data_IF_146892910389
#
_entry.id   IF_146892910389
#
_cell.length_a   1.000
_cell.length_b   1.000
_cell.length_c   1.000
_cell.angle_alpha   90.00
_cell.angle_beta   90.00
_cell.angle_gamma   90.00
#
_symmetry.space_group_name_H-M   'P 1'
#
loop_
_entity.id
_entity.type
_entity.pdbx_description
1 polymer ?
#
# COMPACT_ATOMS: atom_id res chain seq x y z
N UNK A 1 -20.41 24.45 -38.38
CA UNK A 1 -20.75 25.57 -37.69
C UNK A 1 -21.67 24.27 -36.55
N UNK A 2 -22.77 23.79 -36.52
CA UNK A 2 -23.12 23.20 -35.30
C UNK A 2 -22.54 21.88 -34.59
N UNK A 3 -22.11 21.03 -35.71
CA UNK A 3 -21.23 19.89 -35.73
C UNK A 3 -19.98 20.31 -35.16
N UNK A 4 -19.49 21.28 -34.99
CA UNK A 4 -17.97 21.36 -34.69
C UNK A 4 -18.44 21.92 -33.04
N UNK A 5 -19.79 22.73 -32.77
CA UNK A 5 -19.91 22.86 -31.16
C UNK A 5 -20.21 21.58 -30.46
N UNK A 6 -20.66 20.61 -31.33
CA UNK A 6 -21.64 19.53 -30.69
C UNK A 6 -19.89 18.36 -30.17
N UNK A 7 -18.79 18.73 -31.50
CA UNK A 7 -17.87 17.87 -30.82
C UNK A 7 -16.89 18.61 -29.60
N UNK A 8 -16.85 20.42 -29.62
CA UNK A 8 -16.02 20.98 -28.47
C UNK A 8 -16.99 20.74 -27.14
N UNK A 9 -18.39 20.79 -27.18
CA UNK A 9 -18.96 20.09 -25.92
C UNK A 9 -19.10 18.98 -25.33
N UNK A 10 -18.85 17.48 -26.55
CA UNK A 10 -18.90 16.54 -25.88
C UNK A 10 -16.75 16.36 -25.70
N UNK A 11 -16.10 16.88 -25.76
CA UNK A 11 -14.79 17.39 -25.52
C UNK A 11 -14.20 17.33 -24.62
N UNK A 12 -15.27 18.42 -23.93
CA UNK A 12 -15.78 19.41 -22.78
C UNK A 12 -16.12 18.47 -21.50
N UNK A 13 -17.06 17.66 -22.10
CA UNK A 13 -17.41 16.66 -21.47
C UNK A 13 -16.70 15.61 -20.97
N UNK A 14 -15.81 15.15 -21.80
CA UNK A 14 -14.99 14.20 -21.80
C UNK A 14 -13.74 14.70 -20.87
N UNK A 15 -13.07 15.72 -20.51
CA UNK A 15 -12.44 16.05 -19.93
C UNK A 15 -12.92 16.96 -18.66
N UNK A 16 -14.06 17.05 -18.56
CA UNK A 16 -14.54 16.69 -17.34
C UNK A 16 -15.07 15.75 -16.43
N UNK A 17 -14.76 14.69 -16.74
CA UNK A 17 -14.48 13.52 -16.42
C UNK A 17 -13.17 13.60 -15.35
N UNK A 18 -12.78 14.26 -14.01
CA UNK A 18 -12.28 14.08 -13.72
C UNK A 18 -11.41 13.33 -12.86
N UNK A 19 -9.85 13.12 -13.42
CA UNK A 19 -9.07 12.60 -12.75
C UNK A 19 -9.20 12.34 -11.11
N UNK A 20 -9.95 11.39 -10.29
CA UNK A 20 -9.79 11.67 -9.01
C UNK A 20 -8.43 11.37 -8.72
N UNK A 21 -7.79 12.48 -8.16
CA UNK A 21 -7.02 12.48 -7.65
C UNK A 21 -6.89 11.73 -5.93
N UNK A 22 -6.65 10.56 -6.26
CA UNK A 22 -6.33 10.23 -4.46
C UNK A 22 -5.36 10.98 -3.78
N UNK A 23 -5.43 11.60 -2.15
CA UNK A 23 -4.67 12.42 -1.80
C UNK A 23 -4.35 11.44 -0.50
N UNK A 24 -3.08 11.25 -0.42
CA UNK A 24 -2.77 10.29 1.04
C UNK A 24 -2.48 11.08 1.92
N UNK A 25 -2.55 11.08 3.11
CA UNK A 25 -2.53 12.13 4.61
C UNK A 25 -1.09 13.09 4.32
N UNK A 26 -0.89 14.18 4.82
CA UNK A 26 0.12 15.04 4.65
C UNK A 26 1.61 14.65 5.98
N UNK A 27 2.21 14.71 5.93
CA UNK A 27 3.31 14.59 7.12
C UNK A 27 2.93 15.15 8.36
N UNK A 28 3.20 14.24 9.54
CA UNK A 28 3.00 15.27 10.69
C UNK A 28 4.14 15.44 10.99
N UNK A 29 3.90 16.80 12.32
CA UNK A 29 5.27 17.70 12.71
C UNK A 29 6.35 16.54 13.08
N UNK A 30 6.22 15.21 13.63
CA UNK A 30 7.30 14.55 13.97
C UNK A 30 7.58 13.59 13.17
N UNK A 31 7.04 13.90 12.05
CA UNK A 31 7.63 12.51 10.87
C UNK A 31 7.39 11.18 11.03
N UNK A 32 7.84 10.43 12.07
CA UNK A 32 7.41 9.19 12.37
C UNK A 32 6.39 8.83 12.91
N UNK A 33 5.62 9.49 12.92
CA UNK A 33 4.12 8.80 13.60
C UNK A 33 3.12 10.00 13.04
N UNK A 34 2.05 9.72 12.52
CA UNK A 34 0.82 10.42 12.00
C UNK A 34 -0.42 9.65 12.64
N UNK A 35 -1.15 9.90 13.87
CA UNK A 35 -1.89 9.27 14.06
C UNK A 35 -3.45 10.00 14.06
N UNK A 36 -3.65 9.97 12.73
CA UNK A 36 -4.71 10.73 12.08
C UNK A 36 -6.04 9.82 12.62
N UNK A 37 -6.28 8.37 12.80
CA UNK A 37 -7.22 7.74 13.52
C UNK A 37 -7.46 7.89 15.29
N UNK A 38 -6.23 8.68 15.77
CA UNK A 38 -5.91 9.12 17.37
C UNK A 38 -6.58 7.83 18.12
N UNK A 39 -5.32 7.27 17.59
CA UNK A 39 -6.01 5.20 18.14
C UNK A 39 -4.62 5.26 18.76
N UNK A 40 -3.27 5.74 18.97
CA UNK A 40 -2.16 5.45 19.51
C UNK A 40 -1.98 6.19 20.74
N UNK A 41 -1.22 5.77 21.74
CA UNK A 41 -0.72 6.20 22.76
C UNK A 41 0.21 7.72 22.93
N UNK A 42 0.06 8.39 23.63
CA UNK A 42 0.82 9.53 23.68
C UNK A 42 2.70 8.70 24.25
N UNK A 43 2.58 7.78 24.73
CA UNK A 43 3.53 7.25 25.35
C UNK A 43 4.20 6.69 23.73
N UNK A 44 3.50 5.68 23.05
CA UNK A 44 3.48 5.02 22.01
C UNK A 44 4.30 5.46 20.70
N UNK A 45 3.60 6.99 20.75
CA UNK A 45 4.28 8.02 19.72
C UNK A 45 5.50 8.92 19.99
N UNK A 46 5.43 8.92 20.98
CA UNK A 46 7.18 9.10 21.92
C UNK A 46 8.13 8.17 21.91
N UNK A 47 8.00 6.87 22.25
CA UNK A 47 8.45 5.68 21.74
C UNK A 47 9.23 5.70 20.24
N UNK A 48 8.19 6.00 19.20
CA UNK A 48 8.28 5.86 17.76
C UNK A 48 9.21 6.77 17.51
N UNK A 49 9.09 8.09 18.14
CA UNK A 49 10.33 8.84 17.99
C UNK A 49 11.60 9.30 18.10
N UNK A 50 11.50 8.48 19.94
CA UNK A 50 13.00 7.98 20.15
C UNK A 50 13.83 6.80 19.93
N UNK A 51 13.37 6.23 18.72
CA UNK A 51 13.54 5.14 18.45
C UNK A 51 13.97 4.97 16.93
N UNK A 52 13.44 6.04 16.39
CA UNK A 52 13.91 6.46 15.03
C UNK A 52 15.43 7.26 15.01
N UNK A 53 15.20 8.10 16.01
CA UNK A 53 16.61 9.07 16.31
C UNK A 53 18.04 7.70 15.76
N UNK A 54 17.66 6.66 16.70
CA UNK A 54 18.74 5.77 17.23
C UNK A 54 18.93 4.70 15.91
N UNK A 55 17.53 4.55 15.38
CA UNK A 55 17.78 3.74 13.73
C UNK A 55 18.72 4.79 12.61
N UNK A 56 18.39 6.06 12.72
CA UNK A 56 19.39 6.79 11.43
C UNK A 56 20.27 7.03 12.19
N UNK A 57 20.90 6.98 13.21
CA UNK A 57 22.43 6.81 13.83
C UNK A 57 22.95 5.63 13.29
N UNK A 58 22.63 4.59 13.68
CA UNK A 58 23.07 3.12 14.05
C UNK A 58 23.00 2.55 12.34
N UNK A 59 21.50 2.43 11.28
CA UNK A 59 21.48 1.66 10.29
C UNK A 59 21.21 2.50 8.81
N UNK A 60 22.28 3.65 9.30
CA UNK A 60 22.78 4.24 8.16
C UNK A 60 21.21 4.93 7.25
N UNK A 61 20.59 5.97 8.28
CA UNK A 61 19.25 6.25 7.89
C UNK A 61 18.05 5.52 7.64
N UNK A 62 18.25 4.54 8.68
CA UNK A 62 16.65 3.78 8.47
C UNK A 62 15.84 4.62 9.15
N UNK A 63 14.42 4.47 9.05
CA UNK A 63 13.65 4.94 9.74
C UNK A 63 12.26 3.99 9.59
N UNK A 64 11.65 4.04 10.71
CA UNK A 64 10.42 3.21 10.63
C UNK A 64 9.00 4.17 10.91
N UNK A 65 8.58 4.05 10.12
CA UNK A 65 7.03 5.27 10.46
C UNK A 65 5.71 4.45 10.30
N UNK A 66 4.92 5.41 11.06
CA UNK A 66 3.51 4.54 11.58
C UNK A 66 3.05 5.72 11.36
N UNK A 67 1.60 5.19 9.84
CA UNK A 67 0.99 5.82 10.33
C UNK A 67 -0.52 5.54 10.65
N UNK A 68 -1.79 5.93 11.01
CA UNK A 68 -3.17 5.69 11.11
C UNK A 68 -4.01 6.69 10.18
N UNK A 69 -5.07 6.05 9.76
CA UNK A 69 -6.25 6.72 8.86
C UNK A 69 -7.63 5.48 9.39
N UNK A 70 -8.63 6.94 9.24
CA UNK A 70 -10.04 5.78 9.18
C UNK A 70 -10.24 4.88 8.02
N UNK A 71 -10.02 5.81 6.83
CA UNK A 71 -10.09 5.42 5.64
C UNK A 71 -9.16 5.86 4.46
N UNK A 72 -9.02 4.38 3.73
CA UNK A 72 -7.94 4.80 2.18
C UNK A 72 -8.87 5.69 1.14
N UNK A 73 -10.06 5.97 1.67
CA UNK A 73 -10.53 6.79 0.22
C UNK A 73 -10.57 5.78 -0.67
N UNK A 74 -11.07 4.93 -1.03
CA UNK A 74 -11.24 3.90 -2.22
C UNK A 74 -10.00 3.03 -2.64
N UNK A 75 -8.64 4.00 -2.27
CA UNK A 75 -7.05 3.37 -2.94
C UNK A 75 -7.42 1.92 -1.87
N UNK A 76 -6.24 1.04 -2.50
CA UNK A 76 -6.11 -0.36 -2.27
C UNK A 76 -4.71 0.00 -0.77
N UNK A 77 -4.73 -0.43 0.28
CA UNK A 77 -4.09 -0.49 1.25
C UNK A 77 -2.23 -0.62 0.70
N UNK A 78 -2.42 -1.18 0.18
CA UNK A 78 -0.74 -1.48 -0.85
C UNK A 78 -0.26 0.08 -1.33
N UNK A 79 -1.21 0.41 -2.48
CA UNK A 79 -1.14 1.31 -2.74
C UNK A 79 -1.30 2.73 -2.05
N UNK A 80 -1.85 3.21 -0.83
CA UNK A 80 -2.00 4.11 -0.22
C UNK A 80 -0.42 4.19 0.45
N UNK A 81 -0.34 2.93 1.44
CA UNK A 81 1.38 3.16 1.59
C UNK A 81 2.56 3.02 0.96
N UNK A 82 2.22 2.72 -0.47
CA UNK A 82 4.08 2.74 -0.99
C UNK A 82 3.61 4.63 -1.56
N UNK A 83 2.21 5.10 -1.67
CA UNK A 83 1.94 6.35 -1.76
C UNK A 83 2.58 7.20 -0.81
N UNK A 84 2.08 6.91 0.64
CA UNK A 84 2.39 7.50 1.41
C UNK A 84 4.56 7.68 1.82
N UNK A 85 4.55 6.35 1.41
CA UNK A 85 6.40 5.83 1.59
C UNK A 85 7.34 6.25 0.88
N UNK A 86 6.97 6.81 -0.66
CA UNK A 86 7.17 7.39 -1.57
C UNK A 86 7.16 8.91 -1.28
N UNK A 87 5.88 9.52 -0.82
CA UNK A 87 5.99 11.10 -0.95
C UNK A 87 6.50 11.90 0.01
N UNK A 88 6.52 10.54 1.50
CA UNK A 88 7.57 11.47 2.78
C UNK A 88 8.98 11.02 2.48
N UNK A 89 8.90 9.98 1.98
CA UNK A 89 10.69 10.10 1.43
C UNK A 89 11.35 8.89 2.50
N UNK A 90 10.62 8.26 2.99
CA UNK A 90 10.92 6.91 4.25
C UNK A 90 12.37 6.21 4.10
N UNK A 91 13.03 6.50 4.72
CA UNK A 91 13.98 5.79 5.31
C UNK A 91 15.67 6.84 4.24
N UNK A 92 16.48 6.33 4.32
CA UNK A 92 17.72 6.81 3.52
C UNK A 92 17.46 6.72 2.03
N UNK A 93 18.14 8.08 1.14
CA UNK A 93 18.00 8.12 -0.12
C UNK A 93 18.88 7.30 -0.64
N UNK A 94 20.04 6.66 -0.30
CA UNK A 94 20.87 6.37 -0.67
C UNK A 94 20.92 5.26 -0.24
N UNK A 95 20.51 4.01 0.98
CA UNK A 95 19.64 2.94 1.67
C UNK A 95 18.70 2.51 0.84
N UNK A 96 18.18 3.37 0.60
CA UNK A 96 16.13 2.67 0.03
C UNK A 96 15.93 1.86 1.56
N UNK A 97 16.15 2.39 2.85
CA UNK A 97 16.16 1.12 3.63
C UNK A 97 14.87 1.12 4.79
N UNK A 98 14.10 2.37 4.74
CA UNK A 98 12.64 3.00 5.54
C UNK A 98 12.17 1.41 5.35
N UNK A 99 11.20 1.98 6.76
CA UNK A 99 9.63 1.13 6.86
C UNK A 99 8.56 1.80 7.04
N UNK A 100 7.62 1.57 6.19
CA UNK A 100 6.57 2.20 6.98
C UNK A 100 5.03 1.47 7.19
N UNK A 101 4.66 1.50 8.28
CA UNK A 101 3.01 1.14 9.11
C UNK A 101 2.27 1.63 8.77
N UNK A 102 1.35 1.35 7.63
CA UNK A 102 0.12 1.92 7.12
C UNK A 102 -1.42 1.21 8.26
N UNK A 103 -1.82 1.73 8.95
CA UNK A 103 -3.24 0.97 9.64
C UNK A 103 -4.40 1.75 8.98
N UNK A 104 -5.22 0.80 8.38
CA UNK A 104 -6.62 1.85 7.96
C UNK A 104 -7.79 1.53 9.24
N UNK A 105 -8.31 2.22 9.82
CA UNK A 105 -8.49 1.40 11.56
C UNK A 105 -10.01 1.03 11.07
N UNK A 106 -11.16 1.66 9.96
CA UNK A 106 -12.12 1.83 10.13
C UNK A 106 -12.43 0.46 9.26
N UNK A 107 -11.63 0.54 7.67
CA UNK A 107 -11.68 -0.97 7.09
C UNK A 107 -10.77 -1.93 7.61
N UNK A 108 -10.55 -2.20 8.90
CA UNK A 108 -9.73 -3.36 9.31
C UNK A 108 -8.62 -4.02 8.06
N UNK A 109 -7.64 -2.88 8.14
CA UNK A 109 -6.48 -2.88 7.20
C UNK A 109 -5.72 -2.30 7.45
N UNK A 110 -4.09 -3.16 7.23
CA UNK A 110 -2.48 -2.57 7.48
C UNK A 110 -1.93 -3.03 6.54
N UNK A 111 -0.79 -2.61 6.17
CA UNK A 111 -0.34 -2.50 5.11
C UNK A 111 1.62 -2.31 5.81
N UNK A 112 2.33 -2.87 5.75
CA UNK A 112 3.81 -2.48 6.04
C UNK A 112 4.13 -2.64 4.42
N UNK A 113 4.88 -1.37 4.28
CA UNK A 113 5.70 -0.79 2.71
C UNK A 113 7.16 -0.73 3.38
N UNK A 114 8.16 -0.93 2.76
CA UNK A 114 9.38 -1.07 3.12
C UNK A 114 10.72 -1.15 1.57
N UNK A 115 11.44 -0.03 2.10
CA UNK A 115 12.36 0.39 0.96
C UNK A 115 12.83 -0.72 -0.17
N UNK A 116 13.53 -0.61 -1.53
CA UNK A 116 14.09 -1.76 -2.27
C UNK A 116 15.50 -2.06 -1.73
N UNK A 117 15.94 -1.04 -1.13
CA UNK A 117 17.27 -1.46 -0.45
C UNK A 117 17.07 -2.67 0.60
N UNK A 118 16.04 -2.98 0.96
CA UNK A 118 15.97 -3.95 1.90
C UNK A 118 15.52 -5.27 1.39
N UNK A 119 15.28 -5.32 0.06
CA UNK A 119 14.75 -6.69 -0.56
C UNK A 119 15.68 -7.78 -0.79
N UNK A 120 16.69 -7.96 -0.45
CA UNK A 120 18.10 -8.81 -0.63
C UNK A 120 18.03 -9.28 0.59
N UNK A 121 17.12 -8.54 1.71
CA UNK A 121 17.17 -9.15 3.02
C UNK A 121 16.26 -9.91 4.08
N UNK A 122 15.21 -8.82 3.52
CA UNK A 122 13.79 -9.02 3.96
C UNK A 122 12.50 -9.12 2.26
N UNK A 123 12.22 -10.65 2.94
CA UNK A 123 11.28 -11.15 1.88
C UNK A 123 10.09 -10.91 2.18
N UNK A 124 9.04 -10.79 1.58
CA UNK A 124 7.60 -10.94 1.47
C UNK A 124 7.11 -11.73 2.85
N UNK A 125 7.61 -12.72 2.67
CA UNK A 125 7.08 -14.16 3.49
C UNK A 125 7.72 -13.45 4.96
N UNK A 126 8.70 -12.83 5.28
CA UNK A 126 9.52 -12.13 6.58
C UNK A 126 8.87 -11.74 7.05
N UNK A 127 7.94 -10.60 6.11
CA UNK A 127 7.12 -9.50 6.50
C UNK A 127 6.01 -9.84 6.87
N UNK A 128 5.24 -11.19 5.95
CA UNK A 128 3.97 -11.45 6.73
C UNK A 128 4.11 -12.54 7.54
N UNK A 129 5.35 -13.19 8.04
CA UNK A 129 5.56 -14.09 9.43
C UNK A 129 5.80 -12.65 10.42
N UNK A 130 6.27 -11.71 10.38
CA UNK A 130 6.30 -10.76 11.21
C UNK A 130 5.10 -10.32 11.66
N UNK A 131 3.99 -9.80 10.91
CA UNK A 131 2.78 -9.68 10.95
C UNK A 131 1.56 -10.19 11.25
N UNK A 132 1.63 -11.84 10.98
CA UNK A 132 0.84 -12.65 11.60
C UNK A 132 1.71 -13.08 12.79
N UNK A 133 2.68 -12.97 13.40
CA UNK A 133 3.24 -13.01 14.71
C UNK A 133 2.98 -12.27 16.19
N UNK A 134 3.60 -10.71 15.63
CA UNK A 134 3.04 -9.51 16.30
C UNK A 134 2.44 -8.39 16.18
N UNK A 135 1.07 -8.74 15.25
CA UNK A 135 0.21 -7.79 15.08
C UNK A 135 -1.11 -8.11 14.69
N UNK A 136 -1.19 -9.00 14.10
CA UNK A 136 -2.73 -9.28 13.29
C UNK A 136 -3.81 -9.18 14.73
N UNK A 137 -3.64 -10.07 15.77
CA UNK A 137 -4.51 -10.76 16.88
C UNK A 137 -4.43 -9.70 17.49
N UNK A 138 -4.01 -8.72 18.15
CA UNK A 138 -4.11 -7.40 18.63
C UNK A 138 -4.73 -6.08 17.63
N UNK A 139 -4.68 -6.18 16.28
CA UNK A 139 -5.36 -5.61 15.79
C UNK A 139 -6.44 -5.78 15.45
N UNK A 140 -6.74 -6.94 15.22
CA UNK A 140 -8.05 -7.93 14.91
C UNK A 140 -9.35 -7.68 15.91
N UNK A 141 -8.45 -7.44 17.37
CA UNK A 141 -8.89 -7.51 18.53
C UNK A 141 -9.51 -5.36 19.00
N UNK A 142 -9.02 -4.44 17.99
CA UNK A 142 -8.56 -3.69 18.11
C UNK A 142 -7.98 -2.70 19.23
N UNK A 143 -6.70 -3.37 19.65
CA UNK A 143 -5.57 -3.50 20.44
C UNK A 143 -4.45 -2.35 19.69
N UNK A 144 -5.14 -1.19 19.02
CA UNK A 144 -3.86 -0.79 18.21
C UNK A 144 -2.49 -0.48 18.83
N UNK A 145 -2.30 -0.14 20.12
CA UNK A 145 -1.25 0.64 20.28
C UNK A 145 -0.31 -1.10 20.88
N UNK A 146 -1.17 -1.74 21.31
CA UNK A 146 -0.16 -3.08 21.50
C UNK A 146 -0.11 -3.63 20.00
N UNK A 147 -0.61 -3.54 19.13
CA UNK A 147 -0.29 -4.28 17.66
C UNK A 147 0.69 -3.40 17.11
N UNK A 148 1.00 -2.21 17.05
CA UNK A 148 1.85 -1.48 16.54
C UNK A 148 3.69 -1.24 17.58
N UNK A 149 3.10 -1.67 18.45
CA UNK A 149 4.28 -1.92 19.86
C UNK A 149 5.31 -3.11 19.70
N UNK A 150 4.10 -3.94 19.21
CA UNK A 150 4.71 -5.55 19.25
C UNK A 150 5.07 -5.47 17.98
N UNK A 151 4.59 -5.02 16.90
CA UNK A 151 5.54 -5.10 15.52
C UNK A 151 6.82 -3.83 15.70
N UNK A 152 6.53 -3.08 16.10
CA UNK A 152 7.72 -2.18 16.09
C UNK A 152 8.93 -2.72 16.75
N UNK A 153 8.85 -3.32 18.22
CA UNK A 153 9.88 -3.93 18.35
C UNK A 153 10.45 -5.02 17.72
N UNK A 154 9.38 -6.32 17.16
CA UNK A 154 10.03 -7.04 15.89
C UNK A 154 10.96 -6.44 14.82
N UNK A 155 10.26 -5.65 14.78
CA UNK A 155 11.40 -4.48 12.89
C UNK A 155 12.40 -4.08 13.71
N UNK A 156 12.54 -3.45 15.04
CA UNK A 156 13.76 -2.76 15.30
C UNK A 156 14.79 -3.88 15.99
N UNK A 157 14.40 -5.79 16.61
CA UNK A 157 15.14 -6.71 16.49
C UNK A 157 15.68 -7.04 14.85
N UNK A 158 14.97 -6.65 14.11
CA UNK A 158 15.16 -7.33 12.88
C UNK A 158 16.48 -6.12 12.16
N UNK A 159 16.13 -5.14 12.27
CA UNK A 159 17.16 -3.97 12.16
C UNK A 159 18.72 -4.52 13.01
N UNK A 160 18.57 -4.37 14.37
CA UNK A 160 19.80 -4.76 14.78
C UNK A 160 20.39 -6.23 14.58
N UNK A 161 19.27 -7.51 14.34
CA UNK A 161 20.17 -8.28 13.27
C UNK A 161 20.92 -8.27 12.04
N UNK A 162 19.89 -7.62 11.36
CA UNK A 162 20.73 -6.97 9.86
C UNK A 162 21.89 -5.63 9.79
N UNK A 163 21.81 -5.15 11.07
CA UNK A 163 22.74 -3.89 10.41
C UNK A 163 23.60 -3.91 11.73
N UNK A 164 23.60 -5.12 13.05
CA UNK A 164 24.80 -5.38 13.99
C UNK A 164 24.57 -4.57 15.09
N UNK A 165 23.52 -3.41 14.81
CA UNK A 165 23.28 -1.97 15.77
C UNK A 165 22.94 -2.80 17.01
N UNK A 166 22.62 -1.89 17.67
CA UNK A 166 22.09 -1.89 19.26
C UNK A 166 20.91 -0.73 19.60
N UNK A 167 20.00 -0.95 18.65
CA UNK A 167 18.84 0.26 18.58
C UNK A 167 17.73 -0.10 20.14
N UNK A 168 17.98 -1.45 20.09
CA UNK A 168 16.73 -1.57 21.09
C UNK A 168 17.61 -1.22 22.54
N UNK A 169 18.58 -1.53 22.51
CA UNK A 169 19.05 -0.73 23.79
C UNK A 169 19.47 0.62 24.38
N UNK A 170 19.78 1.29 23.14
CA UNK A 170 19.94 2.94 23.23
C UNK A 170 18.15 3.34 23.04
N UNK A 171 16.99 2.95 22.71
CA UNK A 171 15.68 3.35 23.08
C UNK A 171 15.71 3.01 24.53
N UNK A 172 15.78 2.35 25.07
CA UNK A 172 15.96 2.14 26.77
C UNK A 172 15.94 2.78 27.36
N UNK A 173 17.40 3.75 26.83
CA UNK A 173 17.94 4.81 27.78
C UNK A 173 17.21 5.74 27.70
N UNK A 174 16.25 6.13 26.89
CA UNK A 174 14.99 7.19 26.85
C UNK A 174 13.49 6.98 27.67
N UNK A 175 13.46 5.54 27.73
CA UNK A 175 12.37 5.42 28.20
C UNK A 175 12.38 4.90 29.33
N UNK A 176 12.95 5.58 30.67
CA UNK A 176 12.83 5.34 32.03
C UNK A 176 11.61 4.79 32.26
N UNK A 177 10.72 3.99 32.01
CA UNK A 177 9.22 4.16 32.65
C UNK A 177 8.47 3.09 31.85
N UNK A 178 9.03 1.91 31.03
CA UNK A 178 7.94 0.44 31.50
C UNK A 178 8.98 -0.60 30.44
N UNK A 179 8.07 -1.90 31.50
CA UNK A 179 9.38 -2.89 31.41
C UNK A 179 8.34 -3.86 30.44
N UNK A 180 8.83 -3.87 29.40
CA UNK A 180 8.52 -4.72 28.24
C UNK A 180 9.45 -6.14 28.39
N UNK A 181 9.02 -7.52 29.04
CA UNK A 181 10.19 -8.48 29.02
C UNK A 181 10.45 -9.58 27.03
N UNK A 182 11.08 -8.86 26.64
CA UNK A 182 11.92 -9.22 25.30
C UNK A 182 12.62 -10.59 25.27
N UNK A 183 11.82 -12.04 25.22
CA UNK A 183 12.36 -12.85 24.80
C UNK A 183 11.44 -13.47 23.78
N UNK A 184 12.40 -13.27 23.00
CA UNK A 184 12.16 -13.75 21.73
C UNK A 184 13.42 -14.38 20.93
N UNK A 185 13.43 -15.84 20.68
CA UNK A 185 13.96 -16.87 20.10
C UNK A 185 13.95 -17.28 18.58
N UNK A 186 14.26 -16.76 17.88
CA UNK A 186 14.52 -17.29 16.50
C UNK A 186 14.11 -18.03 16.04
N UNK A 187 12.98 -18.44 14.84
CA UNK A 187 12.66 -20.11 14.23
C UNK A 187 12.01 -18.96 13.15
N UNK A 188 12.49 -18.61 12.46
CA UNK A 188 11.48 -18.45 11.09
C UNK A 188 12.29 -19.96 9.93
N UNK A 189 11.03 -20.94 9.90
CA UNK A 189 10.56 -21.56 8.81
C UNK A 189 9.34 -21.28 7.97
N UNK A 190 9.34 -21.03 6.63
CA UNK A 190 8.74 -21.32 5.20
C UNK A 190 7.03 -20.93 5.40
N UNK A 191 6.90 -20.37 4.32
CA UNK A 191 6.63 -20.50 2.84
C UNK A 191 4.89 -20.46 2.89
N UNK A 192 4.37 -19.24 2.38
CA UNK A 192 3.09 -19.44 1.67
C UNK A 192 3.22 -17.90 0.69
N UNK A 193 2.95 -18.00 -0.69
CA UNK A 193 2.44 -17.04 -1.60
C UNK A 193 1.07 -16.58 -2.07
N UNK A 194 0.88 -15.18 -2.26
CA UNK A 194 0.01 -14.47 -2.05
C UNK A 194 -0.37 -14.48 -4.00
N UNK A 195 -1.07 -14.48 -4.26
CA UNK A 195 -1.63 -14.23 -5.35
C UNK A 195 -2.45 -12.86 -6.13
N UNK A 196 -1.75 -12.39 -6.82
CA UNK A 196 -1.82 -10.79 -7.00
C UNK A 196 -2.81 -10.96 -8.13
N UNK A 197 -4.12 -10.55 -7.71
CA UNK A 197 -5.35 -9.88 -8.56
C UNK A 197 -5.19 -8.44 -8.90
N UNK A 198 -4.74 -8.45 -10.27
CA UNK A 198 -4.55 -7.47 -11.56
C UNK A 198 -6.23 -7.03 -11.72
N UNK A 199 -6.49 -5.92 -11.38
CA UNK A 199 -8.25 -5.33 -11.46
C UNK A 199 -7.90 -4.01 -12.58
N UNK A 200 -6.55 -4.02 -13.40
CA UNK A 200 -6.68 -3.14 -14.69
C UNK A 200 -7.41 -3.20 -16.03
N UNK A 201 -7.77 -4.53 -16.26
CA UNK A 201 -7.82 -4.39 -17.41
C UNK A 201 -9.27 -3.78 -18.06
N UNK A 202 -10.33 -3.87 -16.97
CA UNK A 202 -11.52 -3.24 -17.62
C UNK A 202 -11.89 -1.67 -18.11
N UNK A 203 -10.73 -0.80 -17.21
CA UNK A 203 -11.16 0.08 -17.54
C UNK A 203 -10.34 0.76 -19.18
N UNK A 204 -9.50 0.35 -19.32
CA UNK A 204 -8.76 -0.04 -20.66
C UNK A 204 -9.48 -0.37 -22.13
N UNK A 205 -10.53 -1.49 -21.61
CA UNK A 205 -11.64 -1.81 -22.37
C UNK A 205 -12.55 -1.05 -22.48
N UNK A 206 -13.50 -0.40 -21.80
CA UNK A 206 -14.00 1.30 -21.35
C UNK A 206 -13.57 2.37 -22.22
N UNK A 207 -12.28 2.63 -22.19
CA UNK A 207 -11.77 3.86 -23.02
C UNK A 207 -11.51 3.60 -24.39
N UNK A 208 -11.28 1.97 -24.82
CA UNK A 208 -11.13 1.52 -25.91
C UNK A 208 -12.59 1.52 -26.67
N UNK A 209 -13.15 1.41 -26.07
CA UNK A 209 -15.10 1.34 -26.61
C UNK A 209 -15.53 2.36 -26.72
N UNK A 210 -15.58 3.44 -26.15
CA UNK A 210 -15.78 4.93 -26.44
C UNK A 210 -15.10 5.53 -27.77
N UNK A 211 -14.03 5.35 -27.50
CA UNK A 211 -12.61 5.67 -28.83
C UNK A 211 -13.49 5.01 -30.35
N UNK A 212 -13.96 3.97 -30.32
CA UNK A 212 -14.29 3.30 -31.22
C UNK A 212 -15.65 3.29 -31.90
N UNK A 213 -16.74 4.03 -30.72
CA UNK A 213 -17.85 4.05 -30.88
C UNK A 213 -17.75 6.01 -31.38
N UNK A 214 -16.94 6.16 -31.00
CA UNK A 214 -16.79 8.13 -31.36
C UNK A 214 -15.82 8.35 -32.63
N UNK A 215 -14.97 7.22 -33.32
CA UNK A 215 -14.57 7.17 -34.68
C UNK A 215 -14.95 6.08 -35.69
N UNK A 216 -16.25 5.36 -35.06
CA UNK A 216 -16.60 4.47 -36.46
C UNK A 216 -18.61 5.51 -36.32
N UNK A 217 -18.47 6.60 -37.69
CA UNK A 217 -19.82 6.97 -37.80
C UNK A 217 -20.71 5.83 -38.69
N UNK A 218 -21.78 5.53 -38.09
CA UNK A 218 -22.69 4.67 -38.32
C UNK A 218 -23.09 5.66 -39.81
N UNK A 219 -22.68 5.84 -40.60
CA UNK A 219 -23.15 6.12 -41.80
C UNK A 219 -24.81 5.64 -42.48
N UNK A 220 -25.98 5.92 -42.16
CA UNK A 220 -27.07 6.04 -42.43
C UNK A 220 -26.34 6.32 -44.54
N UNK A 221 -26.72 4.88 -44.88
CA UNK A 221 -27.41 4.89 -46.55
C UNK A 221 -27.81 3.35 -46.59
N UNK A 222 -29.47 3.39 -47.18
CA UNK A 222 -29.67 2.63 -47.36
C UNK A 222 -29.73 1.34 -48.67
N UNK A 223 -30.23 0.37 -48.59
CA UNK A 223 -30.24 -0.41 -50.19
C UNK A 223 -29.66 -1.66 -50.27
N UNK A 224 -30.12 -2.80 -50.12
CA UNK A 224 -30.44 -3.84 -50.90
C UNK A 224 -29.07 -4.99 -50.50
N UNK A 225 -29.91 -6.44 -49.78
CA UNK A 225 -29.14 -7.23 -50.48
C UNK A 225 -28.10 -8.07 -49.81
N UNK A 226 -28.67 -9.00 -48.73
CA UNK A 226 -28.31 -10.12 -48.61
C UNK A 226 -26.98 -10.74 -48.26
N UNK A 227 -27.12 -11.44 -46.54
CA UNK A 227 -25.64 -12.17 -46.77
C UNK A 227 -24.95 -12.23 -45.37
N UNK A 228 -25.15 -12.59 -44.74
CA UNK A 228 -23.67 -13.61 -43.84
C UNK A 228 -22.78 -12.33 -43.05
N UNK A 229 -23.77 -12.03 -41.36
CA UNK A 229 -22.15 -11.61 -40.70
C UNK A 229 -22.30 -12.46 -39.43
N UNK A 230 -22.06 -13.72 -39.72
CA UNK A 230 -21.66 -14.34 -38.67
C UNK A 230 -19.73 -15.10 -38.85
N UNK A 231 -19.30 -14.76 -39.04
CA UNK A 231 -17.91 -16.18 -38.47
C UNK A 231 -17.33 -16.15 -37.32
N UNK A 232 -17.67 -14.92 -36.79
CA UNK A 232 -16.53 -14.86 -35.34
C UNK A 232 -17.43 -14.81 -33.79
N UNK A 233 -18.72 -15.93 -34.15
CA UNK A 233 -19.29 -15.98 -32.72
C UNK A 233 -19.10 -17.23 -32.38
N UNK A 234 -18.25 -18.29 -33.57
CA UNK A 234 -18.60 -19.58 -33.08
C UNK A 234 -16.94 -19.66 -32.46
N UNK A 235 -16.20 -18.91 -32.41
CA UNK A 235 -15.07 -18.97 -31.81
C UNK A 235 -14.90 -18.97 -30.15
N UNK A 236 -16.40 -19.05 -29.14
CA UNK A 236 -15.41 -18.82 -28.05
C UNK A 236 -16.43 -19.94 -27.26
N UNK A 237 -17.11 -21.20 -27.91
CA UNK A 237 -18.40 -22.05 -27.70
C UNK A 237 -17.24 -23.64 -27.60
N UNK A 238 -15.77 -23.66 -27.34
CA UNK A 238 -15.06 -24.46 -27.73
C UNK A 238 -13.86 -24.84 -26.77
N UNK A 239 -13.98 -24.18 -25.14
CA UNK A 239 -13.17 -24.46 -24.36
C UNK A 239 -13.43 -24.65 -23.13
N UNK A 240 -14.76 -25.50 -23.39
CA UNK A 240 -15.80 -26.42 -21.92
C UNK A 240 -15.56 -27.37 -22.41
N UNK A 241 -14.66 -28.59 -22.71
CA UNK A 241 -15.06 -30.18 -22.33
C UNK A 241 -12.95 -30.78 -22.51
N UNK A 242 -13.12 -31.42 -21.64
CA UNK A 242 -11.72 -32.32 -21.69
C UNK A 242 -10.76 -32.42 -20.43
N UNK A 243 -11.22 -33.11 -19.24
CA UNK A 243 -10.67 -33.87 -18.81
C UNK A 243 -9.76 -33.40 -17.63
#
# INVERSE_FOLDING_TARGET
MKKFFAFLMALALVLSLGVSAYAVVDKSDSFYVADYANVLSADTEQRICDYNGALEQQCNGAQIVVVTVDYLDGMYCDDYAYELFNSWGVGSSEYNNGMLLLLAVQENKAWLAYGLGLNSVLSSDSVNNMLDKFFWEDFDDGKYDDAVNSLFNALLSWYDNNYGSKVEQAGNNYSSGGSYNNNYNNGYNNGQSYRRSSGSGLRTLIILLVIFCLFNPFGRRGGGGGSSWLPWLCLFNNMSRGH
#
